data_IF_628484094898
#
_entry.id   IF_628484094898
#
_cell.length_a   1.000
_cell.length_b   1.000
_cell.length_c   1.000
_cell.angle_alpha   90.00
_cell.angle_beta   90.00
_cell.angle_gamma   90.00
#
_symmetry.space_group_name_H-M   'P 1'
#
loop_
_entity.id
_entity.type
_entity.pdbx_description
1 polymer ?
#
# COMPACT_ATOMS: atom_id res chain seq x y z
N UNK A 1 -13.35 -36.98 -1.41
CA UNK A 1 -14.06 -36.35 0.19
C UNK A 1 -12.87 -36.10 0.90
N UNK A 2 -12.34 -34.71 1.15
CA UNK A 2 -11.20 -34.30 1.83
C UNK A 2 -11.65 -33.11 2.41
N UNK A 3 -12.26 -33.46 4.11
CA UNK A 3 -12.40 -31.95 4.56
C UNK A 3 -11.02 -31.20 4.55
N UNK A 4 -11.28 -29.75 3.88
CA UNK A 4 -10.34 -28.87 4.16
C UNK A 4 -10.76 -28.22 5.58
N UNK A 5 -10.22 -28.67 7.07
CA UNK A 5 -10.25 -27.48 7.89
C UNK A 5 -10.30 -25.75 7.51
N UNK A 6 -11.90 -25.56 7.53
CA UNK A 6 -12.04 -24.48 7.79
C UNK A 6 -11.57 -23.16 8.93
N UNK A 7 -10.01 -22.72 9.12
CA UNK A 7 -10.10 -21.83 10.10
C UNK A 7 -9.93 -20.93 9.44
N UNK A 8 -11.01 -20.44 9.49
CA UNK A 8 -10.98 -18.42 8.97
C UNK A 8 -10.70 -18.20 10.27
N UNK A 9 -9.25 -17.71 9.96
CA UNK A 9 -8.12 -16.75 10.87
C UNK A 9 -8.30 -15.31 10.07
N UNK A 10 -8.55 -14.35 10.87
CA UNK A 10 -8.49 -12.99 10.49
C UNK A 10 -6.78 -12.52 10.44
N UNK A 11 -5.98 -13.11 9.51
CA UNK A 11 -4.96 -12.83 9.26
C UNK A 11 -4.66 -11.50 8.89
N UNK A 12 -5.31 -10.47 8.65
CA UNK A 12 -5.02 -9.21 8.35
C UNK A 12 -5.00 -7.99 9.72
N UNK A 13 -5.95 -8.69 10.76
CA UNK A 13 -5.93 -7.89 11.93
C UNK A 13 -4.89 -9.06 13.55
N UNK A 14 -4.52 -10.10 13.57
CA UNK A 14 -3.57 -10.77 14.13
C UNK A 14 -2.20 -10.39 13.99
N UNK A 15 -1.51 -9.60 12.91
CA UNK A 15 -0.30 -9.00 12.97
C UNK A 15 -0.47 -7.38 12.65
N UNK A 16 -1.46 -6.98 12.94
CA UNK A 16 -1.38 -5.47 13.60
C UNK A 16 -0.91 -5.49 14.98
N UNK A 17 -0.31 -4.20 15.37
CA UNK A 17 0.39 -4.07 16.43
C UNK A 17 -0.88 -4.52 17.23
N UNK A 18 -0.16 -4.66 18.87
CA UNK A 18 -1.46 -4.87 19.84
C UNK A 18 -1.99 -3.65 20.46
N UNK A 19 -1.04 -2.65 20.11
CA UNK A 19 -1.33 -1.07 20.36
C UNK A 19 -2.60 -0.77 19.19
N UNK A 20 -2.87 -1.41 18.79
CA UNK A 20 -4.32 -0.58 17.30
C UNK A 20 -5.17 -1.18 17.81
N UNK A 21 -6.33 0.04 17.89
CA UNK A 21 -7.46 0.49 18.87
C UNK A 21 -8.56 -0.38 17.82
N UNK A 22 -9.25 -0.94 18.81
CA UNK A 22 -10.63 -1.18 18.28
C UNK A 22 -11.93 -0.76 18.92
N UNK A 23 -12.86 -0.73 18.28
CA UNK A 23 -14.23 0.06 17.85
C UNK A 23 -15.94 -0.86 18.04
N UNK A 24 -16.47 -0.81 18.32
CA UNK A 24 -17.87 -1.70 17.82
C UNK A 24 -18.01 -0.27 17.13
N UNK A 25 -18.58 -0.38 15.78
CA UNK A 25 -19.44 -0.01 15.27
C UNK A 25 -20.84 0.33 15.13
N UNK A 26 -21.51 2.06 15.30
CA UNK A 26 -22.60 1.62 15.38
C UNK A 26 -23.76 2.79 14.42
N UNK A 27 -22.72 3.32 13.76
CA UNK A 27 -23.11 4.47 12.25
C UNK A 27 -22.14 5.29 11.86
N UNK A 28 -22.44 6.07 10.82
CA UNK A 28 -21.20 6.57 9.63
C UNK A 28 -20.70 7.98 10.64
N UNK A 29 -21.86 8.57 11.87
CA UNK A 29 -21.38 9.87 12.03
C UNK A 29 -20.30 9.44 13.38
N UNK A 30 -20.20 8.40 13.81
CA UNK A 30 -19.99 7.56 14.70
C UNK A 30 -18.38 7.28 14.74
N UNK A 31 -18.60 6.55 13.56
CA UNK A 31 -17.23 6.30 12.47
C UNK A 31 -16.43 7.37 12.26
N UNK A 32 -16.92 8.40 11.85
CA UNK A 32 -16.11 9.84 11.40
C UNK A 32 -15.63 10.30 12.88
N UNK A 33 -16.24 10.29 13.09
CA UNK A 33 -16.01 11.13 15.04
C UNK A 33 -14.49 10.41 15.41
N UNK A 34 -14.67 9.16 15.24
CA UNK A 34 -13.70 8.46 15.56
C UNK A 34 -12.65 8.21 14.87
N UNK A 35 -12.35 8.46 13.43
CA UNK A 35 -11.39 8.50 12.49
C UNK A 35 -11.35 9.83 12.64
N UNK A 36 -11.59 10.70 12.67
CA UNK A 36 -11.11 12.13 13.20
C UNK A 36 -10.31 12.33 14.03
N UNK A 37 -10.50 11.62 15.35
CA UNK A 37 -9.60 11.62 16.85
C UNK A 37 -8.21 10.68 16.46
N UNK A 38 -8.69 9.74 15.96
CA UNK A 38 -7.77 8.80 15.70
C UNK A 38 -6.51 9.12 14.56
N UNK A 39 -6.88 10.10 13.67
CA UNK A 39 -6.37 10.69 12.74
C UNK A 39 -4.90 12.13 13.87
N UNK A 40 -5.95 12.56 14.13
CA UNK A 40 -5.47 13.67 15.20
C UNK A 40 -3.94 13.10 16.08
N UNK A 41 -4.84 12.10 16.80
CA UNK A 41 -3.34 10.95 17.56
C UNK A 41 -2.47 11.02 16.50
N UNK A 42 -2.25 10.13 15.59
CA UNK A 42 -1.82 9.66 15.05
C UNK A 42 -0.56 10.79 14.02
N UNK A 43 -1.18 12.05 13.80
CA UNK A 43 -0.39 13.16 13.89
C UNK A 43 0.51 13.72 14.35
N UNK A 44 -0.47 13.79 15.76
CA UNK A 44 0.19 14.10 17.36
C UNK A 44 1.80 12.86 17.57
N UNK A 45 1.35 12.07 17.35
CA UNK A 45 2.02 10.58 17.50
C UNK A 45 3.47 10.96 16.38
N UNK A 46 3.15 11.23 15.34
CA UNK A 46 4.32 11.76 14.49
C UNK A 46 5.09 12.86 14.44
N UNK A 47 4.47 14.14 15.04
CA UNK A 47 5.21 14.75 15.46
C UNK A 47 6.21 14.46 16.40
N UNK A 48 5.78 14.05 17.65
CA UNK A 48 6.59 13.47 19.06
C UNK A 48 7.27 12.64 18.46
N UNK A 49 7.56 11.63 17.50
CA UNK A 49 8.67 10.74 17.05
C UNK A 49 9.72 11.60 16.71
N UNK A 50 9.27 12.74 15.76
CA UNK A 50 10.56 13.48 15.62
C UNK A 50 11.65 13.92 16.51
N UNK A 51 10.52 14.71 17.28
CA UNK A 51 11.24 15.86 18.47
C UNK A 51 12.33 14.50 19.39
N UNK A 52 11.88 13.98 19.66
CA UNK A 52 12.84 12.68 20.26
C UNK A 52 14.19 12.50 19.64
N UNK A 53 13.90 12.49 18.30
CA UNK A 53 14.95 12.13 17.37
C UNK A 53 15.72 13.39 17.34
N UNK A 54 15.25 14.75 17.24
CA UNK A 54 16.47 15.39 16.92
C UNK A 54 17.00 16.10 18.38
N UNK A 55 16.34 15.70 19.41
CA UNK A 55 17.39 15.63 20.77
C UNK A 55 18.23 15.20 20.91
N UNK A 56 18.72 13.56 20.28
CA UNK A 56 19.30 12.67 20.45
C UNK A 56 20.91 12.68 19.76
N UNK A 57 20.92 13.55 18.93
CA UNK A 57 22.34 13.57 18.62
C UNK A 57 23.65 13.29 19.47
N UNK A 58 23.65 13.17 20.56
CA UNK A 58 24.61 13.01 21.28
C UNK A 58 24.60 11.82 22.40
N UNK A 59 24.48 10.77 22.08
CA UNK A 59 25.02 9.47 22.97
C UNK A 59 24.98 8.35 21.97
N UNK A 60 25.75 7.31 21.89
CA UNK A 60 25.81 6.01 21.70
C UNK A 60 25.14 5.20 23.06
N UNK A 61 23.56 4.96 22.75
CA UNK A 61 22.90 3.94 24.12
C UNK A 61 21.70 2.93 23.50
N UNK A 62 21.53 2.31 22.91
CA UNK A 62 20.44 0.97 23.03
C UNK A 62 19.26 1.69 22.11
N UNK A 63 18.82 1.08 21.08
CA UNK A 63 17.50 1.22 20.04
C UNK A 63 16.11 0.81 20.83
N UNK A 64 16.16 1.56 22.14
CA UNK A 64 14.68 1.22 22.74
C UNK A 64 13.31 2.20 21.98
N UNK A 65 13.03 1.28 21.42
CA UNK A 65 11.49 1.80 20.27
C UNK A 65 10.89 2.63 21.35
N UNK A 66 10.44 3.57 21.13
CA UNK A 66 9.53 4.54 21.81
C UNK A 66 8.22 3.66 22.52
N UNK A 67 7.89 3.37 23.50
CA UNK A 67 6.57 3.10 23.86
C UNK A 67 5.62 2.92 23.53
N UNK A 68 5.12 3.44 22.34
CA UNK A 68 3.69 3.87 21.72
C UNK A 68 3.62 3.34 20.46
N UNK A 69 3.64 2.54 20.32
CA UNK A 69 4.09 1.98 18.67
C UNK A 69 2.94 2.32 17.66
N UNK A 70 3.38 3.44 17.08
CA UNK A 70 2.94 4.12 16.19
C UNK A 70 2.18 3.57 14.92
N UNK A 71 0.77 3.70 14.65
CA UNK A 71 -0.33 3.24 13.72
C UNK A 71 -1.02 3.83 13.17
N UNK A 72 -1.05 3.62 11.85
CA UNK A 72 -1.70 4.17 10.78
C UNK A 72 -3.66 3.04 10.75
N UNK A 73 -2.99 2.49 11.55
CA UNK A 73 -4.82 1.44 11.75
C UNK A 73 -5.04 1.44 12.70
N UNK A 74 -6.62 1.43 12.85
CA UNK A 74 -7.60 1.42 13.70
C UNK A 74 -8.61 -0.45 13.25
N UNK A 75 -9.18 -0.91 14.35
CA UNK A 75 -10.03 -1.52 13.75
C UNK A 75 -11.72 -1.42 14.13
N UNK A 76 -12.81 -1.78 13.72
CA UNK A 76 -14.05 -1.32 14.18
C UNK A 76 -14.49 -3.19 13.74
N UNK A 77 -15.05 -3.73 15.09
CA UNK A 77 -16.19 -5.20 14.90
C UNK A 77 -17.32 -3.90 13.66
N UNK A 78 -17.96 -5.12 13.17
CA UNK A 78 -19.42 -4.54 12.26
C UNK A 78 -19.71 -6.07 11.57
N UNK A 79 -21.31 -5.90 11.36
CA UNK A 79 -21.73 -7.10 10.25
C UNK A 79 -21.49 -6.82 9.31
N UNK A 80 -21.96 -7.86 8.30
CA UNK A 80 -21.60 -7.53 7.24
C UNK A 80 -22.64 -7.22 6.24
N UNK A 81 -23.86 -7.17 7.09
CA UNK A 81 -25.38 -6.46 6.54
C UNK A 81 -25.12 -5.10 6.87
N UNK A 82 -24.65 -4.76 7.68
CA UNK A 82 -24.04 -3.10 8.02
C UNK A 82 -22.92 -2.58 7.04
N UNK A 83 -21.76 -3.58 6.98
CA UNK A 83 -20.68 -3.07 6.18
C UNK A 83 -21.23 -2.90 4.94
N UNK A 84 -21.94 -3.80 4.49
CA UNK A 84 -22.83 -3.81 2.71
C UNK A 84 -22.85 -2.74 2.45
N UNK A 85 -24.25 -2.09 3.59
CA UNK A 85 -25.06 -0.69 3.24
C UNK A 85 -24.59 0.29 3.48
N UNK A 86 -23.46 0.67 4.17
CA UNK A 86 -22.31 1.80 4.34
C UNK A 86 -21.05 1.65 3.96
N UNK A 87 -20.36 0.98 3.16
CA UNK A 87 -19.08 0.91 3.02
C UNK A 87 -19.41 0.85 1.17
N UNK A 88 -20.28 -0.59 0.83
CA UNK A 88 -20.28 -0.88 -0.26
C UNK A 88 -21.45 -0.63 -1.11
N UNK A 89 -22.65 0.37 -0.71
CA UNK A 89 -23.87 0.43 -1.27
C UNK A 89 -23.22 2.07 -2.15
N UNK A 90 -24.03 1.56 -3.33
CA UNK A 90 -23.43 2.82 -4.54
C UNK A 90 -24.25 4.13 -3.93
N UNK A 91 -24.63 4.59 -2.67
CA UNK A 91 -24.96 5.06 -2.30
C UNK A 91 -23.60 5.92 -0.91
N UNK A 92 -22.56 4.74 -0.89
CA UNK A 92 -21.71 4.90 -0.23
C UNK A 92 -20.71 6.21 -0.74
N UNK A 93 -20.24 7.08 0.20
CA UNK A 93 -19.47 8.37 -0.24
C UNK A 93 -18.15 7.56 -0.06
N UNK A 94 -17.26 7.54 -0.95
CA UNK A 94 -15.94 7.14 -1.13
C UNK A 94 -15.40 8.33 0.15
N UNK A 95 -14.31 7.36 0.97
CA UNK A 95 -13.76 7.75 2.21
C UNK A 95 -11.96 7.99 1.59
N UNK A 96 -12.01 8.75 0.48
CA UNK A 96 -10.44 8.75 -0.03
C UNK A 96 -9.30 9.00 0.84
N UNK A 97 -9.73 9.35 2.26
CA UNK A 97 -8.61 9.41 3.08
C UNK A 97 -8.23 8.21 3.94
N UNK A 98 -9.12 7.07 3.72
CA UNK A 98 -8.79 5.66 4.36
C UNK A 98 -8.66 4.86 3.74
N UNK A 99 -8.59 3.59 3.68
CA UNK A 99 -8.48 2.34 3.01
C UNK A 99 -8.66 1.11 3.98
N UNK A 100 -9.82 0.21 3.10
CA UNK A 100 -10.46 -0.65 4.15
C UNK A 100 -10.20 -2.49 3.61
N UNK A 101 -9.86 -3.07 4.76
CA UNK A 101 -10.02 -4.21 4.56
C UNK A 101 -11.06 -5.15 5.28
N UNK A 102 -12.19 -5.75 4.81
CA UNK A 102 -13.14 -6.04 5.42
C UNK A 102 -13.16 -7.78 5.32
N UNK A 103 -13.33 -8.84 6.67
CA UNK A 103 -13.57 -10.10 7.04
C UNK A 103 -14.77 -10.05 7.57
N UNK A 104 -15.84 -10.80 6.72
CA UNK A 104 -16.67 -11.10 7.28
C UNK A 104 -17.22 -12.31 8.21
N UNK A 105 -15.90 -12.95 7.80
CA UNK A 105 -15.79 -14.24 8.77
C UNK A 105 -16.29 -13.80 10.30
N UNK A 106 -14.72 -12.79 10.65
CA UNK A 106 -14.17 -12.63 11.91
C UNK A 106 -15.56 -11.33 12.06
N UNK A 107 -16.14 -11.03 11.66
CA UNK A 107 -16.58 -9.28 11.52
C UNK A 107 -15.74 -7.86 12.00
N UNK A 108 -14.71 -8.06 11.13
CA UNK A 108 -13.54 -7.15 11.49
C UNK A 108 -13.17 -6.25 10.34
N UNK A 109 -13.77 -4.85 10.29
CA UNK A 109 -13.48 -4.05 9.75
C UNK A 109 -11.86 -3.11 9.79
N UNK A 110 -10.46 -3.41 9.20
CA UNK A 110 -9.00 -2.79 9.45
C UNK A 110 -9.54 -1.61 8.71
N UNK A 111 -9.25 -0.44 9.42
CA UNK A 111 -9.11 0.71 8.39
C UNK A 111 -7.78 1.20 8.36
N UNK A 112 -7.10 1.77 7.76
CA UNK A 112 -6.03 2.47 7.30
C UNK A 112 -6.01 4.00 7.11
N UNK A 113 -5.67 4.78 7.50
CA UNK A 113 -5.77 6.72 7.85
C UNK A 113 -4.71 6.65 6.87
N UNK A 114 -4.98 7.16 6.07
CA UNK A 114 -3.98 7.77 4.77
C UNK A 114 -3.66 9.06 5.17
N UNK A 115 -2.01 9.21 4.83
CA UNK A 115 -1.24 10.66 5.23
C UNK A 115 -1.13 11.30 3.74
N UNK A 116 -0.45 12.24 4.13
CA UNK A 116 0.11 13.11 3.17
C UNK A 116 0.82 12.70 2.35
N UNK A 117 1.90 12.34 3.17
CA UNK A 117 2.73 11.58 2.51
C UNK A 117 3.02 10.13 1.78
N UNK A 118 1.89 9.80 2.32
CA UNK A 118 1.51 8.04 1.36
C UNK A 118 0.89 8.71 -0.06
N UNK A 119 -0.24 9.62 0.42
CA UNK A 119 -0.99 9.97 -1.12
C UNK A 119 -0.07 10.57 -1.75
N UNK A 120 0.92 11.40 -1.57
CA UNK A 120 1.96 12.06 -2.37
C UNK A 120 2.85 11.03 -3.68
N UNK A 121 3.40 10.18 -2.16
CA UNK A 121 4.02 8.79 -2.93
C UNK A 121 3.25 7.80 -3.88
N UNK A 122 2.20 7.71 -3.66
CA UNK A 122 1.18 6.84 -4.19
C UNK A 122 0.78 7.48 -6.08
N UNK A 123 0.44 9.39 -5.69
CA UNK A 123 -0.10 9.91 -7.10
C UNK A 123 1.84 10.28 -7.68
N UNK A 124 2.19 9.77 -7.04
CA UNK A 124 4.02 10.17 -7.91
C UNK A 124 4.37 9.01 -8.48
N UNK A 125 4.15 7.58 -8.03
CA UNK A 125 4.24 6.45 -8.77
C UNK A 125 3.51 6.33 -9.67
N UNK A 126 1.95 6.70 -9.40
CA UNK A 126 0.75 6.84 -10.77
C UNK A 126 1.34 7.49 -11.79
N UNK A 127 1.87 9.16 -11.82
CA UNK A 127 2.56 9.67 -13.31
C UNK A 127 3.45 9.16 -13.58
N UNK A 128 4.23 8.43 -13.01
CA UNK A 128 5.39 7.96 -13.70
C UNK A 128 5.43 6.99 -14.38
N UNK A 129 4.03 5.78 -13.91
CA UNK A 129 3.57 4.81 -14.88
C UNK A 129 2.97 5.60 -15.81
N UNK A 130 1.81 6.10 -15.78
CA UNK A 130 0.93 6.95 -16.74
C UNK A 130 2.06 7.30 -17.72
N UNK A 131 2.90 8.52 -17.10
CA UNK A 131 3.68 8.87 -18.44
C UNK A 131 5.04 7.81 -19.53
N UNK A 132 4.98 6.51 -18.48
CA UNK A 132 5.62 5.40 -19.56
C UNK A 132 4.66 4.92 -20.24
N UNK A 133 3.76 4.95 -19.85
CA UNK A 133 2.90 4.22 -20.90
C UNK A 133 2.44 5.21 -21.87
N UNK A 134 2.30 6.03 -21.69
CA UNK A 134 1.86 7.64 -22.58
C UNK A 134 2.72 7.44 -23.61
N UNK A 135 4.57 6.91 -23.24
CA UNK A 135 5.24 7.05 -24.44
C UNK A 135 5.61 5.69 -25.58
N UNK A 136 4.09 4.79 -24.68
CA UNK A 136 3.91 3.17 -26.05
C UNK A 136 2.54 3.75 -26.54
N UNK A 137 1.67 4.93 -26.03
CA UNK A 137 0.54 4.90 -26.55
C UNK A 137 -0.41 4.26 -25.85
N UNK A 138 -0.31 4.24 -24.34
CA UNK A 138 -1.25 2.80 -23.58
C UNK A 138 -1.74 3.46 -22.63
N UNK A 139 -1.35 4.98 -22.58
CA UNK A 139 -2.35 5.38 -21.53
C UNK A 139 -3.34 5.02 -21.49
N UNK A 140 -4.45 4.84 -22.49
CA UNK A 140 -5.65 4.59 -22.40
C UNK A 140 -6.13 3.07 -22.27
N UNK A 141 -5.10 2.06 -22.21
CA UNK A 141 -5.58 0.73 -22.77
C UNK A 141 -5.43 0.55 -21.42
N UNK A 142 -5.34 0.94 -20.18
CA UNK A 142 -5.63 0.30 -18.54
C UNK A 142 -6.86 0.87 -17.90
N UNK A 143 -6.92 -0.10 -16.75
CA UNK A 143 -7.84 0.66 -15.60
C UNK A 143 -7.33 0.91 -14.44
N UNK A 144 -7.87 2.38 -14.05
CA UNK A 144 -7.06 2.25 -12.22
C UNK A 144 -7.94 1.89 -11.66
N UNK A 145 -7.08 1.12 -10.30
CA UNK A 145 -7.95 0.70 -9.20
C UNK A 145 -7.74 1.29 -7.93
N UNK A 146 -8.07 2.45 -7.94
CA UNK A 146 -7.54 3.34 -6.91
C UNK A 146 -8.91 3.13 -5.58
N UNK A 147 -8.66 2.66 -4.17
CA UNK A 147 -9.35 2.57 -3.28
C UNK A 147 -10.78 1.59 -3.72
N UNK A 148 -10.75 0.74 -4.68
CA UNK A 148 -11.57 0.00 -5.08
C UNK A 148 -12.10 -1.40 -4.34
N UNK A 149 -12.97 -1.93 -3.96
CA UNK A 149 -13.16 -3.08 -3.25
C UNK A 149 -12.88 -3.89 -4.21
N UNK A 150 -11.77 -5.02 -3.67
CA UNK A 150 -11.57 -5.81 -4.78
C UNK A 150 -11.72 -7.60 -3.62
N UNK A 151 -12.66 -8.38 -4.53
CA UNK A 151 -13.27 -9.46 -3.36
C UNK A 151 -11.59 -10.29 -3.40
N UNK A 152 -11.34 -10.57 -2.41
CA UNK A 152 -9.88 -11.63 -2.04
C UNK A 152 -10.70 -12.48 -0.90
N UNK A 153 -11.06 -13.86 -2.09
CA UNK A 153 -11.79 -14.97 -1.03
C UNK A 153 -12.83 -14.63 -0.32
N UNK A 154 -14.03 -13.68 -0.45
CA UNK A 154 -15.02 -13.43 0.58
C UNK A 154 -14.65 -12.21 1.30
N UNK A 155 -13.04 -11.78 1.70
CA UNK A 155 -12.76 -10.75 2.07
C UNK A 155 -13.22 -9.88 1.24
N UNK A 156 -12.71 -7.96 1.46
CA UNK A 156 -13.16 -6.75 0.73
C UNK A 156 -11.79 -6.07 0.95
N UNK A 157 -10.97 -5.63 0.16
CA UNK A 157 -9.82 -5.39 0.28
C UNK A 157 -9.64 -4.11 -0.66
N UNK A 158 -9.04 -2.90 -0.12
CA UNK A 158 -8.90 -1.75 -1.42
C UNK A 158 -7.33 -1.76 -1.13
N UNK A 159 -6.66 -1.58 -2.11
CA UNK A 159 -5.29 -1.48 -2.89
C UNK A 159 -5.31 -0.08 -2.91
N UNK A 160 -3.75 0.58 -2.55
CA UNK A 160 -3.42 1.69 -2.29
C UNK A 160 -3.66 2.58 -4.00
N UNK A 161 -3.52 1.92 -4.60
CA UNK A 161 -3.43 2.18 -6.02
C UNK A 161 -3.03 0.40 -6.53
N UNK A 162 -3.99 0.67 -7.93
CA UNK A 162 -3.69 -0.98 -8.99
C UNK A 162 -3.77 -0.35 -10.13
N UNK A 163 -3.25 -1.16 -11.30
CA UNK A 163 -3.68 -1.17 -12.64
C UNK A 163 -3.34 -2.59 -13.56
N UNK A 164 -4.64 -2.26 -14.18
CA UNK A 164 -4.47 -3.82 -15.04
C UNK A 164 -5.03 -3.45 -16.40
N UNK A 165 -5.33 -3.91 -17.21
CA UNK A 165 -5.65 -3.79 -18.83
C UNK A 165 -7.23 -4.15 -19.35
N UNK A 166 -7.68 -2.72 -19.72
CA UNK A 166 -8.99 -2.23 -20.03
C UNK A 166 -9.83 -3.39 -20.52
N UNK A 167 -8.62 -4.35 -21.48
CA UNK A 167 -9.43 -5.33 -22.16
C UNK A 167 -8.69 -6.28 -22.22
N UNK A 168 -8.80 -7.52 -20.65
CA UNK A 168 -7.59 -8.37 -20.77
C UNK A 168 -7.91 -9.46 -21.61
N UNK A 169 -7.70 -10.31 -21.96
CA UNK A 169 -7.51 -11.36 -22.35
C UNK A 169 -8.85 -12.21 -22.12
N UNK A 170 -9.59 -13.05 -23.09
CA UNK A 170 -10.77 -14.27 -23.02
C UNK A 170 -10.41 -14.94 -21.27
N UNK A 171 -10.79 -15.11 -20.34
CA UNK A 171 -10.99 -15.87 -19.54
C UNK A 171 -10.67 -14.89 -18.08
N UNK A 172 -9.96 -13.85 -18.41
CA UNK A 172 -8.93 -13.07 -17.29
C UNK A 172 -10.71 -12.61 -16.87
N UNK A 173 -10.10 -12.07 -15.29
CA UNK A 173 -11.34 -11.56 -15.14
C UNK A 173 -10.88 -9.76 -14.84
N UNK A 174 -11.19 -8.89 -15.01
CA UNK A 174 -11.25 -7.38 -15.23
C UNK A 174 -10.50 -6.96 -13.33
N UNK A 175 -9.62 -7.07 -12.94
CA UNK A 175 -8.86 -6.64 -11.71
C UNK A 175 -7.62 -5.69 -12.28
N UNK A 176 -7.00 -5.58 -10.89
CA UNK A 176 -5.50 -4.98 -10.98
C UNK A 176 -4.52 -6.27 -10.84
N UNK A 177 -4.08 -6.49 -12.32
CA UNK A 177 -2.77 -7.06 -12.62
C UNK A 177 -1.46 -6.78 -12.12
N UNK A 178 -1.04 -5.31 -11.39
CA UNK A 178 0.04 -4.86 -10.99
C UNK A 178 -0.92 -3.60 -9.71
N UNK A 179 -0.30 -3.87 -8.30
CA UNK A 179 -0.27 -3.21 -7.24
C UNK A 179 0.15 -2.71 -6.61
N UNK A 180 -0.33 -1.38 -6.13
CA UNK A 180 0.63 -0.81 -5.53
C UNK A 180 0.18 -0.59 -3.83
N UNK A 181 1.50 -1.01 -2.64
CA UNK A 181 1.22 -0.45 -0.90
C UNK A 181 2.38 0.27 -0.66
N UNK A 182 1.95 1.37 -0.07
CA UNK A 182 2.30 2.48 0.41
C UNK A 182 2.51 2.23 2.30
N UNK A 183 3.40 1.59 2.72
CA UNK A 183 4.06 1.97 4.35
C UNK A 183 4.54 3.20 4.87
N UNK A 184 3.52 3.96 5.67
CA UNK A 184 4.52 4.77 6.07
C UNK A 184 4.63 4.73 7.43
N UNK A 185 3.45 4.24 8.65
CA UNK A 185 4.16 3.78 9.74
C UNK A 185 3.80 2.52 10.20
N UNK A 186 3.34 1.87 8.74
CA UNK A 186 2.92 0.68 8.66
C UNK A 186 4.19 -0.48 9.02
N UNK A 187 4.06 -1.80 9.84
CA UNK A 187 5.10 -2.25 10.32
C UNK A 187 5.99 -3.23 8.34
N UNK A 188 7.00 -3.83 8.67
CA UNK A 188 7.35 -4.53 7.47
C UNK A 188 6.68 -5.80 7.77
N UNK A 189 6.08 -6.35 8.80
CA UNK A 189 5.91 -8.09 9.02
C UNK A 189 4.16 -7.30 8.13
N UNK A 190 3.57 -6.26 8.48
CA UNK A 190 2.14 -5.93 7.91
C UNK A 190 2.15 -5.74 6.42
N UNK A 191 3.13 -5.41 6.01
CA UNK A 191 3.23 -4.82 4.64
C UNK A 191 3.28 -5.74 3.64
N UNK A 192 4.20 -7.23 4.39
CA UNK A 192 4.66 -8.94 4.01
C UNK A 192 3.50 -9.47 3.45
N UNK A 193 2.45 -9.28 4.92
CA UNK A 193 1.47 -9.93 4.51
C UNK A 193 0.38 -9.50 3.25
N UNK A 194 0.41 -7.80 3.17
CA UNK A 194 -0.46 -7.81 2.41
C UNK A 194 0.10 -7.92 1.05
N UNK A 195 1.55 -7.50 0.44
CA UNK A 195 2.43 -8.65 -0.15
C UNK A 195 2.07 -9.86 -0.94
N UNK A 196 2.11 -11.26 0.08
CA UNK A 196 1.51 -11.63 0.13
C UNK A 196 0.09 -12.01 -0.17
N UNK A 197 -0.64 -11.44 0.64
CA UNK A 197 -2.33 -11.74 0.22
C UNK A 197 -2.94 -11.33 -1.22
N UNK A 198 -1.96 -9.95 -2.03
CA UNK A 198 -2.26 -9.75 -3.24
C UNK A 198 -1.52 -10.62 -4.38
N UNK A 199 -0.68 -11.44 -3.94
CA UNK A 199 -0.15 -12.20 -5.04
C UNK A 199 -0.87 -13.80 -5.14
N UNK A 200 -1.35 -13.94 -4.38
CA UNK A 200 -1.88 -15.55 -4.01
C UNK A 200 -3.10 -15.49 -4.91
N UNK A 201 -2.80 -16.30 -5.68
CA UNK A 201 -3.79 -16.38 -7.23
C UNK A 201 -5.31 -16.72 -6.82
N UNK A 202 -5.49 -17.61 -5.72
CA UNK A 202 -6.61 -17.89 -4.79
C UNK A 202 -7.68 -16.61 -4.73
N UNK A 203 -6.70 -15.67 -4.00
CA UNK A 203 -6.77 -14.03 -3.46
C UNK A 203 -7.11 -12.91 -4.34
N UNK A 204 -6.23 -12.42 -3.80
CA UNK A 204 -5.75 -11.07 -4.65
C UNK A 204 -5.26 -11.17 -6.14
N UNK A 205 -4.81 -12.28 -6.91
CA UNK A 205 -4.32 -12.79 -8.11
C UNK A 205 -3.76 -11.24 -8.90
N UNK A 206 -2.77 -10.52 -7.83
CA UNK A 206 -2.10 -9.43 -9.24
C UNK A 206 -1.07 -10.49 -8.98
N UNK A 207 -0.10 -9.87 -10.26
CA UNK A 207 1.09 -10.72 -10.81
C UNK A 207 2.23 -9.69 -10.23
N UNK A 208 2.11 -8.41 -10.03
CA UNK A 208 2.82 -7.63 -9.85
C UNK A 208 2.45 -6.98 -8.11
N UNK A 209 3.42 -6.76 -7.27
CA UNK A 209 3.27 -5.68 -6.10
C UNK A 209 4.46 -4.75 -5.98
N UNK A 210 4.17 -3.79 -6.29
CA UNK A 210 5.16 -2.50 -5.99
C UNK A 210 4.73 -2.20 -4.46
N UNK A 211 6.02 -2.43 -3.54
CA UNK A 211 5.97 -1.96 -2.26
C UNK A 211 6.54 -0.87 -1.93
N UNK A 212 6.12 0.38 -1.56
CA UNK A 212 7.23 1.27 -1.05
C UNK A 212 7.28 1.68 0.64
N UNK A 213 8.00 1.93 1.37
CA UNK A 213 8.02 1.13 2.40
C UNK A 213 9.15 2.77 2.80
N UNK A 214 8.61 4.00 3.93
CA UNK A 214 9.23 5.36 3.83
C UNK A 214 9.80 5.34 5.17
N UNK A 215 11.28 5.96 5.18
CA UNK A 215 11.42 5.42 6.63
C UNK A 215 10.92 7.01 7.35
N UNK A 216 10.67 7.20 8.50
CA UNK A 216 9.97 7.68 9.58
C UNK A 216 10.96 9.03 9.89
N UNK A 217 11.75 8.89 10.04
CA UNK A 217 13.33 8.89 11.00
C UNK A 217 13.97 10.09 9.92
N UNK A 218 14.37 9.37 9.20
CA UNK A 218 15.65 10.19 7.86
C UNK A 218 14.48 9.65 6.69
N UNK A 219 15.25 10.63 5.93
CA UNK A 219 14.89 11.21 4.17
C UNK A 219 15.44 10.05 3.61
N UNK A 220 14.74 8.67 3.82
CA UNK A 220 15.05 7.19 2.86
C UNK A 220 13.59 6.53 2.33
N UNK A 221 13.25 6.25 1.16
CA UNK A 221 12.46 5.37 0.77
C UNK A 221 13.32 3.72 0.33
N UNK A 222 12.77 2.90 0.41
CA UNK A 222 12.85 1.66 -0.32
C UNK A 222 11.73 1.39 -1.29
N UNK A 223 11.77 0.90 -2.11
CA UNK A 223 10.65 0.54 -3.41
C UNK A 223 10.85 -0.83 -3.82
N UNK A 224 10.38 -1.53 -3.76
CA UNK A 224 10.11 -3.24 -4.10
C UNK A 224 8.91 -3.45 -4.74
N UNK A 225 9.58 -4.60 -5.97
CA UNK A 225 9.08 -5.29 -7.04
C UNK A 225 8.83 -6.72 -6.32
N UNK A 226 7.53 -6.84 -6.25
CA UNK A 226 7.54 -8.35 -5.78
C UNK A 226 6.52 -9.05 -6.75
N UNK A 227 6.89 -10.20 -7.12
CA UNK A 227 6.13 -11.14 -8.11
C UNK A 227 5.92 -12.39 -7.83
N UNK A 228 4.84 -13.69 -8.02
CA UNK A 228 5.26 -14.55 -7.85
C UNK A 228 6.30 -15.43 -8.84
N UNK A 229 6.82 -16.36 -7.78
CA UNK A 229 7.75 -17.14 -8.26
C UNK A 229 6.91 -18.64 -8.88
N UNK A 230 6.95 -18.47 -10.51
CA UNK A 230 6.27 -19.79 -11.16
C UNK A 230 7.33 -21.51 -10.66
N UNK A 231 7.63 -21.12 -10.34
CA UNK A 231 8.49 -22.68 -9.87
C UNK A 231 7.98 -22.71 -8.57
N UNK A 232 7.73 -22.07 -7.21
CA UNK A 232 7.52 -22.57 -5.95
C UNK A 232 6.43 -21.62 -5.75
N UNK A 233 5.46 -20.92 -6.35
CA UNK A 233 4.36 -20.25 -6.31
C UNK A 233 4.32 -18.97 -4.94
N UNK A 234 5.62 -18.77 -4.45
CA UNK A 234 5.88 -17.89 -3.33
C UNK A 234 6.18 -16.44 -4.15
N UNK A 235 6.12 -15.66 -3.05
CA UNK A 235 5.87 -13.78 -3.68
C UNK A 235 7.81 -14.16 -2.63
N UNK A 236 8.25 -13.63 -4.13
CA UNK A 236 9.80 -13.59 -4.21
C UNK A 236 9.98 -11.83 -4.99
N UNK A 237 10.99 -11.37 -4.06
CA UNK A 237 11.54 -10.19 -4.34
C UNK A 237 12.45 -9.62 -5.47
N UNK A 238 11.67 -9.07 -6.62
CA UNK A 238 12.97 -9.26 -8.06
C UNK A 238 13.54 -8.23 -7.71
N UNK A 239 13.07 -7.01 -7.35
CA UNK A 239 13.66 -5.77 -7.53
C UNK A 239 13.80 -5.16 -6.12
N UNK A 240 15.03 -4.59 -5.78
CA UNK A 240 14.93 -3.75 -4.13
C UNK A 240 15.76 -2.82 -4.66
N UNK A 241 14.98 -1.11 -4.29
CA UNK A 241 15.36 -0.18 -4.74
C UNK A 241 15.41 0.76 -3.51
N UNK A 242 16.62 1.59 -3.51
CA UNK A 242 16.90 2.12 -2.04
C UNK A 242 17.00 4.21 -2.70
N UNK A 243 16.07 5.08 -2.28
CA UNK A 243 16.51 6.09 -2.27
C UNK A 243 16.61 6.68 -0.67
N UNK A 244 17.66 7.50 -0.69
CA UNK A 244 18.39 8.34 0.71
C UNK A 244 18.87 9.70 0.19
N UNK A 245 18.75 10.38 0.85
CA UNK A 245 19.42 11.49 1.21
C UNK A 245 20.50 11.34 2.18
N UNK A 246 21.45 11.95 2.00
CA UNK A 246 22.92 11.79 2.81
C UNK A 246 22.98 12.74 3.64
N UNK A 247 23.66 13.45 4.61
CA UNK A 247 24.35 14.03 5.64
C UNK A 247 24.45 15.78 4.81
N UNK A 248 24.65 15.14 3.66
CA UNK A 248 25.35 16.66 2.64
C UNK A 248 24.44 17.38 1.55
N UNK A 249 22.76 16.96 2.04
CA UNK A 249 21.88 16.58 1.06
C UNK A 249 21.96 16.38 -0.29
N UNK A 250 22.89 15.28 -0.24
CA UNK A 250 23.13 14.91 -1.70
C UNK A 250 22.22 13.00 -2.07
N UNK A 251 21.36 13.37 -2.59
CA UNK A 251 20.31 11.98 -3.43
C UNK A 251 21.18 10.64 -3.39
N UNK A 252 21.01 9.70 -3.01
CA UNK A 252 21.65 8.16 -3.53
C UNK A 252 20.50 7.91 -3.73
N UNK A 253 20.84 6.83 -4.98
CA UNK A 253 19.57 5.89 -5.67
C UNK A 253 20.92 4.34 -5.87
N UNK A 254 19.67 3.17 -5.59
CA UNK A 254 20.85 2.11 -5.75
C UNK A 254 19.33 1.71 -6.32
N UNK A 255 19.49 0.23 -7.26
CA UNK A 255 19.05 -1.00 -7.37
C UNK A 255 18.10 -0.25 -8.80
N UNK A 256 17.91 1.08 -8.98
CA UNK A 256 16.97 1.65 -10.62
C UNK A 256 17.65 1.30 -11.42
N UNK A 257 16.52 1.00 -12.63
CA UNK A 257 15.38 1.82 -12.58
C UNK A 257 14.67 0.64 -12.06
N UNK A 258 13.31 1.39 -11.78
CA UNK A 258 12.02 0.36 -11.67
C UNK A 258 11.47 -0.55 -12.62
N UNK A 259 11.42 -1.60 -12.95
CA UNK A 259 10.95 -2.09 -14.24
C UNK A 259 10.03 -3.49 -13.62
N UNK A 260 8.51 -2.45 -14.44
CA UNK A 260 7.49 -3.41 -14.42
C UNK A 260 7.18 -4.20 -15.76
N UNK A 261 7.15 -5.73 -15.60
CA UNK A 261 7.26 -5.93 -17.13
C UNK A 261 6.09 -6.30 -18.03
N UNK A 262 5.94 -5.60 -19.35
CA UNK A 262 4.98 -5.95 -19.63
C UNK A 262 3.68 -7.18 -19.56
N UNK A 263 3.90 -8.14 -20.09
CA UNK A 263 3.31 -9.56 -20.22
C UNK A 263 2.85 -9.37 -18.81
N UNK A 264 3.44 -9.27 -17.27
CA UNK A 264 2.57 -8.95 -15.74
C UNK A 264 1.54 -7.90 -15.76
N UNK A 265 1.17 -6.82 -16.33
CA UNK A 265 0.31 -5.86 -16.68
C UNK A 265 -0.50 -5.79 -17.67
N UNK A 266 -0.01 -6.17 -18.58
CA UNK A 266 -1.26 -6.45 -19.91
C UNK A 266 -1.59 -7.82 -19.94
N UNK A 267 -1.24 -9.12 -19.57
CA UNK A 267 -1.54 -10.09 -19.54
C UNK A 267 -1.52 -10.56 -20.97
N UNK A 268 -0.76 -9.77 -21.50
CA UNK A 268 -0.09 -10.67 -23.11
C UNK A 268 1.10 -10.15 -23.75
N UNK A 269 1.73 -10.89 -24.70
CA UNK A 269 3.14 -10.43 -25.69
C UNK A 269 2.89 -8.74 -26.02
N UNK A 270 4.42 -8.07 -25.82
CA UNK A 270 4.31 -6.96 -26.34
C UNK A 270 3.90 -6.94 -28.15
N UNK A 271 3.43 -5.81 -28.50
CA UNK A 271 3.84 -5.26 -30.36
C UNK A 271 5.35 -4.91 -30.08
N UNK A 272 6.02 -5.44 -30.55
CA UNK A 272 7.31 -4.75 -30.92
C UNK A 272 7.34 -4.33 -31.97
N UNK A 273 7.86 -3.00 -32.45
CA UNK A 273 9.21 -2.55 -31.41
C UNK A 273 8.38 -1.18 -30.15
N UNK A 274 7.13 -0.91 -30.41
CA UNK A 274 6.32 0.02 -29.61
C UNK A 274 6.38 -0.50 -28.28
N UNK A 275 5.92 -1.49 -27.75
CA UNK A 275 5.52 -1.86 -26.56
C UNK A 275 6.40 -2.34 -25.99
N UNK A 276 6.94 -1.99 -24.80
CA UNK A 276 8.32 -2.73 -23.78
C UNK A 276 7.63 -2.50 -22.64
N UNK A 277 8.61 -3.42 -22.28
CA UNK A 277 8.12 -3.03 -20.04
C UNK A 277 8.18 -1.45 -19.35
N UNK A 278 7.31 -1.75 -18.53
CA UNK A 278 7.25 0.08 -18.26
C UNK A 278 8.13 0.32 -17.08
N UNK A 279 8.87 1.18 -17.40
CA UNK A 279 10.47 1.90 -17.20
C UNK A 279 9.79 2.85 -16.02
N UNK A 280 10.04 2.92 -15.28
CA UNK A 280 10.34 4.20 -14.54
C UNK A 280 11.89 4.43 -14.19
N UNK A 281 11.87 5.73 -14.45
CA UNK A 281 13.86 5.55 -14.46
C UNK A 281 14.32 6.60 -13.37
N UNK A 282 15.46 6.53 -13.15
CA UNK A 282 16.31 6.87 -11.63
C UNK A 282 15.76 8.26 -11.25
N UNK A 283 15.56 9.53 -12.71
CA UNK A 283 15.13 10.26 -12.23
C UNK A 283 13.47 10.81 -11.74
N UNK A 284 12.77 9.88 -11.93
CA UNK A 284 11.70 9.29 -11.43
C UNK A 284 11.65 8.70 -10.31
N UNK A 285 12.49 8.05 -9.70
CA UNK A 285 12.43 7.24 -8.51
C UNK A 285 13.16 8.29 -7.80
N UNK A 286 13.75 8.94 -8.02
CA UNK A 286 14.42 10.33 -6.87
C UNK A 286 13.51 10.82 -6.54
N UNK A 287 12.32 11.60 -7.80
CA UNK A 287 11.46 12.88 -7.47
C UNK A 287 10.06 12.21 -7.02
N UNK A 288 10.25 10.54 -6.73
CA UNK A 288 9.08 9.89 -5.84
C UNK A 288 9.64 10.02 -4.48
N UNK A 289 10.89 9.85 -4.57
CA UNK A 289 11.39 9.70 -2.63
C UNK A 289 11.36 11.48 -2.38
N UNK A 290 11.73 12.52 -3.00
CA UNK A 290 11.86 13.84 -3.02
C UNK A 290 10.80 14.70 -2.04
N UNK A 291 9.41 13.56 -2.71
CA UNK A 291 7.94 14.56 -2.93
C UNK A 291 7.54 13.67 -1.64
N UNK A 292 7.80 12.61 -1.39
CA UNK A 292 7.93 11.78 -0.13
C UNK A 292 8.55 12.63 1.02
N UNK A 293 9.62 13.11 0.90
CA UNK A 293 10.49 13.45 1.74
C UNK A 293 9.90 15.43 2.03
N UNK A 294 9.29 15.65 1.35
CA UNK A 294 9.01 17.17 1.42
C UNK A 294 7.60 17.35 2.17
N UNK A 295 6.98 16.21 2.42
CA UNK A 295 5.13 16.39 2.50
C UNK A 295 5.88 15.62 4.00
N UNK A 296 7.18 14.59 3.82
CA UNK A 296 7.04 14.68 5.57
C UNK A 296 8.20 15.08 6.20
N UNK A 297 8.41 16.19 5.56
CA UNK A 297 9.52 17.13 6.69
C UNK A 297 8.86 18.39 6.58
N UNK A 298 7.43 18.78 5.81
CA UNK A 298 7.21 20.39 5.63
C UNK A 298 6.70 21.02 6.49
N UNK A 299 6.31 20.57 7.46
CA UNK A 299 6.72 21.11 8.97
C UNK A 299 7.50 21.33 9.51
N UNK A 300 8.82 20.94 9.26
CA UNK A 300 10.62 20.91 9.98
C UNK A 300 11.48 21.89 9.70
N UNK A 301 11.07 22.92 8.80
CA UNK A 301 11.57 24.21 8.08
C UNK A 301 10.89 25.74 8.56
#
# INVERSE_FOLDING_TARGET
MSYINQNGQDHDSEVLPLSVRRYDYKDKDQFAQILALERERLLDSMRHSREISDIDTGSDRSEQEPTTEITEYIIFSIDPTTFNQDFLSLDAIPIFSIRTSFDPNTKTLTVKMVTGEHTQLAFAVHKAVDKALTRMGLDEAIYQYLGVDIDVNGRKKQPDMGWGPRRPPRGCPKRPSVVLEVAVSETRKKLRQDIDLWLDPLQGNANVVIAIKLNRQRAMVTIDLWQRDTVNGKAINSQHIEVSESEYDEVKLSGGPLVIPFRLLFLRDPQVPQETDVIIDNEWLQKIAELGWEMQFSNSR
#
